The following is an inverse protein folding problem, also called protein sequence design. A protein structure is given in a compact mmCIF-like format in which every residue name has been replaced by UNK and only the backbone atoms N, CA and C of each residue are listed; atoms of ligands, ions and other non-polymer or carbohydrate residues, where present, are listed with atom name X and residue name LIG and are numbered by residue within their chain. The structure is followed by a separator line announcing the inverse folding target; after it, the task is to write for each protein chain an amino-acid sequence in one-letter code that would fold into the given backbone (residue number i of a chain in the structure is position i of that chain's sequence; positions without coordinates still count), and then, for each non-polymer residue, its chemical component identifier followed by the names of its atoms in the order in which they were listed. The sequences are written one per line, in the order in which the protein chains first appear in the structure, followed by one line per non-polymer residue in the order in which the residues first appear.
data_IF_599725313813
#
_entry.id   IF_599725313813
#
_cell.length_a   1.000
_cell.length_b   1.000
_cell.length_c   1.000
_cell.angle_alpha   90.00
_cell.angle_beta   90.00
_cell.angle_gamma   90.00
#
_symmetry.space_group_name_H-M   'P 1'
#
loop_
_entity.id
_entity.type
_entity.pdbx_description
1 polymer ?
#
# COMPACT_ATOMS: atom_id res chain seq x y z
N UNK A 1 -24.90 -18.81 -0.32
CA UNK A 1 -24.54 -18.08 0.39
C UNK A 1 -24.33 -16.31 -0.70
N UNK A 2 -25.10 -15.45 -0.38
CA UNK A 2 -25.48 -14.27 -1.24
C UNK A 2 -24.25 -13.81 -1.56
N UNK A 3 -24.24 -13.64 -2.68
CA UNK A 3 -23.07 -12.85 -3.60
C UNK A 3 -23.13 -11.16 -3.01
N UNK A 4 -22.77 -10.64 -1.92
CA UNK A 4 -23.43 -9.39 -2.02
C UNK A 4 -22.62 -8.65 -3.40
N UNK A 5 -23.61 -7.80 -4.05
CA UNK A 5 -23.66 -6.95 -5.19
C UNK A 5 -22.94 -5.93 -4.81
N UNK A 6 -20.97 -6.07 -4.31
CA UNK A 6 -20.72 -4.43 -4.03
C UNK A 6 -20.57 -3.93 -5.57
N UNK A 7 -20.72 -2.27 -5.32
CA UNK A 7 -20.05 -1.72 -6.60
C UNK A 7 -18.56 -2.09 -6.57
N UNK A 8 -18.45 -3.06 -8.20
CA UNK A 8 -16.87 -3.01 -8.21
C UNK A 8 -16.19 -2.79 -9.70
N UNK A 9 -14.84 -2.26 -9.61
CA UNK A 9 -14.12 -2.33 -11.01
C UNK A 9 -13.29 -3.14 -10.71
N UNK A 10 -13.43 -3.96 -12.31
CA UNK A 10 -12.61 -5.26 -12.42
C UNK A 10 -11.48 -4.68 -13.03
N UNK A 11 -10.64 -5.54 -13.44
CA UNK A 11 -9.26 -5.96 -14.64
C UNK A 11 -9.36 -5.29 -15.63
N UNK A 12 -10.37 -5.10 -15.75
CA UNK A 12 -10.10 -3.83 -17.63
C UNK A 12 -10.31 -2.15 -17.20
N UNK A 13 -10.35 -1.89 -16.26
CA UNK A 13 -9.69 -0.68 -15.46
C UNK A 13 -8.34 -0.76 -14.31
N UNK A 14 -7.44 -1.99 -14.86
CA UNK A 14 -6.28 -1.66 -14.94
C UNK A 14 -5.37 -0.95 -15.34
N UNK A 15 -4.41 0.11 -15.03
CA UNK A 15 -3.83 1.36 -15.40
C UNK A 15 -1.98 1.28 -14.80
N UNK A 16 -1.13 1.62 -16.12
CA UNK A 16 0.19 1.27 -15.48
C UNK A 16 0.85 2.77 -14.67
N UNK A 17 -0.29 3.77 -14.42
CA UNK A 17 -0.16 4.93 -13.75
C UNK A 17 -1.28 5.57 -13.12
N UNK A 18 -1.18 6.60 -11.49
CA UNK A 18 -1.76 6.70 -11.06
C UNK A 18 -2.25 8.11 -12.13
N UNK A 19 -3.04 7.61 -12.52
CA UNK A 19 -3.37 8.98 -14.35
C UNK A 19 -4.63 10.17 -13.38
N UNK A 20 -4.35 11.55 -13.21
CA UNK A 20 -5.41 12.50 -12.23
C UNK A 20 -6.59 12.62 -13.61
N UNK A 21 -6.34 12.59 -14.59
CA UNK A 21 -7.31 12.84 -15.30
C UNK A 21 -8.29 11.58 -16.28
N UNK A 22 -8.18 10.79 -15.55
CA UNK A 22 -8.93 9.46 -15.65
C UNK A 22 -10.26 9.58 -15.60
N UNK A 23 -10.89 9.20 -16.27
CA UNK A 23 -12.83 9.10 -16.02
C UNK A 23 -12.31 8.39 -14.84
N UNK A 24 -13.43 7.99 -13.81
CA UNK A 24 -13.58 7.52 -12.62
C UNK A 24 -14.13 5.90 -13.11
N UNK A 25 -13.91 5.00 -12.64
CA UNK A 25 -14.99 3.67 -13.42
C UNK A 25 -16.07 3.37 -12.07
N UNK A 26 -15.91 3.91 -10.90
CA UNK A 26 -17.06 3.58 -9.92
C UNK A 26 -16.35 4.81 -9.17
N UNK A 27 -18.13 4.86 -9.00
CA UNK A 27 -18.27 6.11 -7.48
C UNK A 27 -19.10 5.59 -6.74
N UNK A 28 -18.84 6.23 -5.29
CA UNK A 28 -19.30 5.41 -4.34
C UNK A 28 -19.16 6.43 -3.06
N UNK A 29 -20.45 6.49 -2.23
CA UNK A 29 -20.27 7.58 -1.10
C UNK A 29 -19.16 7.15 0.05
N UNK A 30 -18.90 7.86 0.84
CA UNK A 30 -18.81 7.53 2.18
C UNK A 30 -19.09 6.30 2.88
N UNK A 31 -18.33 5.56 3.39
CA UNK A 31 -18.64 4.22 4.00
C UNK A 31 -18.87 3.00 3.24
N UNK A 32 -19.29 3.49 1.75
CA UNK A 32 -19.92 2.72 1.18
C UNK A 32 -18.61 1.04 0.47
N UNK A 33 -19.47 0.62 0.81
CA UNK A 33 -17.94 -0.92 0.35
C UNK A 33 -18.13 -1.16 -1.41
N UNK A 34 -17.24 -1.28 -1.90
CA UNK A 34 -16.78 -1.64 -3.08
C UNK A 34 -15.59 -2.55 -3.08
N UNK A 35 -15.59 -2.87 -4.50
CA UNK A 35 -14.71 -4.24 -4.94
C UNK A 35 -13.55 -3.66 -6.27
N UNK A 36 -11.78 -4.21 -5.50
CA UNK A 36 -11.24 -3.77 -6.76
C UNK A 36 -10.36 -4.74 -7.10
N UNK A 37 -10.74 -5.96 -8.30
CA UNK A 37 -9.85 -6.53 -8.42
C UNK A 37 -8.49 -6.21 -9.00
N UNK A 38 -7.39 -7.01 -8.48
CA UNK A 38 -6.08 -6.75 -8.71
C UNK A 38 -4.72 -7.52 -10.15
N UNK A 39 -4.43 -7.03 -10.67
CA UNK A 39 -4.20 -7.97 -11.70
C UNK A 39 -3.00 -8.14 -11.03
N UNK A 40 -1.54 -9.27 -11.74
CA UNK A 40 -0.43 -9.24 -11.47
C UNK A 40 0.64 -9.78 -12.48
N UNK A 41 1.38 -10.07 -12.44
CA UNK A 41 2.74 -10.90 -13.40
C UNK A 41 2.18 -12.11 -14.22
N UNK A 42 1.03 -12.81 -13.28
CA UNK A 42 0.66 -14.04 -13.93
C UNK A 42 -0.61 -13.39 -15.21
N UNK A 43 -1.33 -12.23 -15.04
CA UNK A 43 -2.80 -12.29 -15.82
C UNK A 43 -2.03 -12.37 -16.93
N UNK A 44 -3.38 -12.81 -17.58
CA UNK A 44 -2.89 -13.09 -19.62
C UNK A 44 -2.38 -14.33 -19.41
N UNK A 45 -2.14 -15.10 -18.48
CA UNK A 45 -0.87 -16.38 -18.66
C UNK A 45 0.13 -15.90 -19.52
N UNK A 46 1.00 -14.58 -19.49
CA UNK A 46 2.38 -13.88 -19.94
C UNK A 46 3.16 -14.78 -19.52
N UNK A 47 3.07 -14.84 -17.71
CA UNK A 47 4.27 -15.28 -17.10
C UNK A 47 4.95 -16.09 -18.00
N UNK A 48 4.03 -17.65 -18.08
CA UNK A 48 4.77 -18.79 -18.46
C UNK A 48 5.08 -18.85 -20.28
N UNK A 49 4.76 -17.74 -20.71
CA UNK A 49 5.44 -17.76 -22.06
C UNK A 49 6.65 -17.11 -22.56
N UNK A 50 7.38 -16.15 -20.84
CA UNK A 50 8.63 -15.31 -21.35
C UNK A 50 9.39 -15.82 -20.29
N UNK A 51 10.84 -15.83 -20.64
CA UNK A 51 11.81 -15.66 -19.83
C UNK A 51 12.12 -14.48 -19.71
N UNK A 52 11.87 -13.23 -19.85
CA UNK A 52 12.19 -12.01 -20.00
C UNK A 52 10.99 -11.09 -18.99
N UNK A 53 11.07 -10.70 -18.28
CA UNK A 53 10.01 -10.24 -16.90
C UNK A 53 9.87 -8.98 -17.20
N UNK A 54 11.33 -8.13 -18.03
CA UNK A 54 11.22 -6.71 -18.01
C UNK A 54 9.95 -6.08 -18.44
N UNK A 55 9.19 -7.16 -19.49
CA UNK A 55 7.66 -6.51 -20.10
C UNK A 55 6.44 -7.00 -19.55
N UNK A 56 6.50 -7.37 -18.20
CA UNK A 56 5.75 -7.45 -17.57
C UNK A 56 5.42 -5.94 -17.03
N UNK A 57 3.90 -6.17 -16.21
CA UNK A 57 4.06 -4.81 -15.55
C UNK A 57 2.90 -4.91 -14.55
N UNK A 58 2.75 -4.88 -13.17
CA UNK A 58 1.79 -5.10 -12.04
C UNK A 58 0.92 -3.62 -12.07
N UNK A 59 -0.15 -3.94 -13.05
CA UNK A 59 -0.82 -2.31 -12.61
C UNK A 59 -1.48 -1.85 -11.82
N UNK A 60 -2.11 -0.81 -11.41
CA UNK A 60 -3.67 -0.82 -10.18
C UNK A 60 -5.13 0.16 -11.09
N UNK A 61 -5.75 -0.53 -10.34
CA UNK A 61 -7.24 -0.61 -10.53
C UNK A 61 -7.93 0.56 -10.46
N UNK A 62 -8.42 1.49 -10.94
CA UNK A 62 -8.78 2.65 -11.03
C UNK A 62 -9.49 3.71 -12.01
N UNK A 63 -9.78 5.08 -11.98
CA UNK A 63 -10.02 4.89 -10.58
C UNK A 63 -10.82 5.20 -9.74
N UNK A 64 -11.47 4.95 -8.64
CA UNK A 64 -12.82 5.36 -7.93
C UNK A 64 -12.71 6.44 -7.19
N UNK A 65 -13.83 7.08 -7.39
CA UNK A 65 -14.60 8.43 -6.77
C UNK A 65 -15.34 8.26 -5.54
N UNK A 66 -15.08 9.07 -4.86
CA UNK A 66 -15.31 9.06 -3.43
C UNK A 66 -16.63 10.38 -3.14
N UNK A 67 -17.82 10.23 -2.98
CA UNK A 67 -18.85 11.30 -3.11
C UNK A 67 -18.35 12.17 -2.13
N UNK A 68 -18.09 13.38 -2.15
CA UNK A 68 -17.99 14.56 -1.68
C UNK A 68 -16.72 14.85 -0.74
N UNK A 69 -14.99 13.95 -1.35
CA UNK A 69 -14.39 14.00 -0.97
C UNK A 69 -13.62 15.46 -2.38
N UNK A 70 -13.24 16.73 -1.15
CA UNK A 70 -12.60 17.83 -1.87
C UNK A 70 -10.78 17.64 -1.73
N UNK A 71 -9.94 18.45 -2.31
CA UNK A 71 -8.68 18.52 -2.16
C UNK A 71 -8.34 19.19 -0.63
N UNK A 72 -7.45 18.74 -0.17
CA UNK A 72 -7.19 18.69 0.91
C UNK A 72 -7.56 17.98 2.14
N UNK A 73 -8.97 16.98 1.88
CA UNK A 73 -9.72 16.41 2.96
C UNK A 73 -8.26 14.95 3.15
N UNK A 74 -8.50 14.45 4.37
CA UNK A 74 -7.63 13.38 4.81
C UNK A 74 -8.83 12.22 4.89
N UNK A 75 -8.87 11.45 4.47
CA UNK A 75 -9.86 9.96 3.57
C UNK A 75 -8.87 8.80 4.56
N UNK A 76 -9.82 7.86 4.97
CA UNK A 76 -9.54 6.67 6.12
C UNK A 76 -9.86 6.26 4.75
N UNK A 77 -9.47 4.90 4.42
CA UNK A 77 -9.32 3.56 3.46
C UNK A 77 -9.05 2.59 4.29
N UNK A 78 -10.34 1.76 4.70
CA UNK A 78 -10.72 0.77 5.29
C UNK A 78 -10.62 -0.72 4.49
N UNK A 79 -9.53 -1.47 5.07
CA UNK A 79 -9.18 -2.35 4.15
C UNK A 79 -9.97 -3.48 4.65
N UNK A 80 -11.21 -4.21 4.17
CA UNK A 80 -12.37 -5.56 5.12
C UNK A 80 -11.57 -7.13 4.35
N UNK A 81 -11.14 -6.67 3.45
CA UNK A 81 -11.27 -8.58 2.80
C UNK A 81 -10.03 -8.18 1.78
N UNK A 82 -9.22 -9.23 1.45
CA UNK A 82 -8.04 -9.57 0.21
C UNK A 82 -8.22 -10.99 0.15
N UNK A 83 -9.05 -11.37 -1.10
CA UNK A 83 -8.79 -12.50 -1.92
C UNK A 83 -8.16 -12.35 -2.86
N UNK A 84 -7.01 -13.61 -2.62
CA UNK A 84 -6.27 -14.13 -3.33
C UNK A 84 -6.70 -15.13 -4.89
N UNK A 85 -5.73 -15.35 -5.61
CA UNK A 85 -5.87 -16.46 -6.48
C UNK A 85 -5.44 -17.84 -5.97
N UNK A 86 -5.21 -18.96 -6.22
CA UNK A 86 -4.35 -20.06 -5.90
C UNK A 86 -3.18 -20.66 -6.08
N UNK A 87 -2.74 -19.29 -7.00
CA UNK A 87 -1.02 -18.99 -7.01
C UNK A 87 -0.73 -17.86 -7.48
N UNK A 88 0.49 -17.20 -7.12
CA UNK A 88 1.58 -16.76 -7.19
C UNK A 88 2.78 -17.00 -7.94
N UNK A 89 3.29 -15.31 -8.45
CA UNK A 89 4.18 -15.15 -9.00
C UNK A 89 5.81 -14.77 -8.54
N UNK A 90 7.26 -15.09 -8.39
CA UNK A 90 8.27 -13.87 -7.98
C UNK A 90 9.24 -13.66 -9.18
N UNK A 91 9.94 -12.89 -9.17
CA UNK A 91 11.01 -12.49 -10.24
C UNK A 91 12.20 -11.65 -9.56
N UNK A 92 13.20 -12.68 -10.12
CA UNK A 92 14.51 -11.59 -9.88
C UNK A 92 15.25 -11.32 -11.33
N UNK A 93 15.85 -9.64 -11.44
CA UNK A 93 16.05 -9.33 -12.45
C UNK A 93 17.69 -8.83 -12.08
N UNK A 94 18.71 -8.84 -12.92
CA UNK A 94 19.82 -7.85 -13.25
C UNK A 94 20.25 -6.73 -12.46
N UNK A 95 20.78 -6.46 -11.54
CA UNK A 95 20.74 -4.62 -11.18
C UNK A 95 19.10 -4.56 -10.23
N UNK A 96 18.57 -5.55 -9.99
CA UNK A 96 17.38 -5.20 -9.26
C UNK A 96 17.67 -5.73 -7.54
N UNK A 97 16.63 -5.79 -6.64
CA UNK A 97 17.24 -6.22 -5.34
C UNK A 97 18.30 -5.71 -4.18
N UNK A 98 18.15 -5.82 -3.27
CA UNK A 98 18.72 -5.68 -1.90
C UNK A 98 20.16 -6.31 -1.83
N UNK A 99 20.77 -7.12 -2.74
CA UNK A 99 21.71 -7.78 -2.77
C UNK A 99 22.91 -7.56 -3.07
N UNK A 100 24.42 -7.77 -2.78
CA UNK A 100 25.74 -7.20 -2.91
C UNK A 100 25.98 -7.91 -4.37
N UNK A 101 26.02 -9.02 -4.59
CA UNK A 101 26.06 -9.78 -6.30
C UNK A 101 24.90 -9.59 -7.01
N UNK A 102 25.15 -9.34 -7.67
CA UNK A 102 24.26 -9.11 -9.29
C UNK A 102 23.34 -10.78 -9.36
N UNK A 103 21.82 -10.33 -9.17
CA UNK A 103 21.11 -11.61 -9.57
C UNK A 103 20.70 -11.89 -10.80
N UNK A 104 20.38 -12.71 -11.18
CA UNK A 104 20.13 -13.33 -12.68
C UNK A 104 18.90 -13.19 -12.71
N UNK A 105 18.49 -12.97 -13.96
CA UNK A 105 16.82 -13.30 -14.66
C UNK A 105 16.52 -14.32 -14.08
N UNK A 106 15.08 -15.06 -13.28
CA UNK A 106 14.51 -15.84 -13.06
C UNK A 106 13.05 -15.67 -12.49
N UNK A 107 11.80 -16.84 -12.68
CA UNK A 107 10.78 -16.46 -12.51
C UNK A 107 10.80 -18.04 -11.63
N UNK A 108 9.75 -17.65 -10.81
CA UNK A 108 8.81 -18.69 -9.70
C UNK A 108 7.26 -18.48 -9.48
N UNK A 109 7.05 -19.55 -10.04
CA UNK A 109 5.54 -19.88 -9.24
C UNK A 109 5.14 -20.46 -8.38
N UNK A 110 4.53 -19.61 -7.24
CA UNK A 110 4.67 -20.28 -6.06
C UNK A 110 3.14 -20.47 -5.77
N UNK A 111 2.39 -22.17 -5.57
CA UNK A 111 1.26 -22.32 -5.21
C UNK A 111 0.40 -21.90 -3.83
N UNK A 112 -0.39 -21.49 -3.56
CA UNK A 112 -1.20 -21.20 -2.17
C UNK A 112 -2.13 -22.64 -2.30
N UNK A 113 -1.77 -22.96 -0.77
CA UNK A 113 -2.43 -24.02 -0.43
C UNK A 113 -2.78 -23.80 0.90
N UNK A 114 -3.78 -24.14 1.50
CA UNK A 114 -3.96 -24.13 3.28
C UNK A 114 -3.67 -23.10 4.04
N UNK A 115 -3.54 -21.72 3.61
CA UNK A 115 -2.55 -20.56 4.16
C UNK A 115 -1.52 -20.67 3.93
N UNK A 116 -0.69 -21.17 3.01
CA UNK A 116 0.84 -21.14 2.58
C UNK A 116 1.01 -21.20 1.38
N UNK A 117 2.18 -20.39 0.96
CA UNK A 117 3.31 -20.23 -0.17
C UNK A 117 3.99 -21.23 0.32
N UNK A 118 3.86 -22.40 -1.13
CA UNK A 118 4.23 -23.84 -0.60
C UNK A 118 5.77 -23.09 -2.20
N UNK A 119 6.82 -22.87 -1.38
CA UNK A 119 7.70 -22.11 -2.31
C UNK A 119 8.89 -22.75 -2.72
N UNK A 120 9.18 -23.79 -1.93
CA UNK A 120 9.84 -24.80 -2.75
C UNK A 120 9.62 -26.49 -2.16
N UNK A 121 10.10 -27.62 -2.20
CA UNK A 121 9.87 -28.76 -1.42
C UNK A 121 10.52 -28.95 -0.09
N UNK A 122 9.54 -28.91 0.54
CA UNK A 122 9.57 -29.02 2.09
C UNK A 122 9.55 -27.76 2.70
N UNK A 123 9.53 -26.36 2.12
CA UNK A 123 9.48 -24.76 2.28
C UNK A 123 8.45 -24.49 1.78
N UNK A 124 7.15 -24.26 3.51
CA UNK A 124 6.19 -23.41 3.18
C UNK A 124 6.32 -21.99 4.20
N UNK A 125 5.59 -20.94 3.50
CA UNK A 125 5.92 -19.52 4.15
C UNK A 125 4.47 -19.16 4.59
N UNK A 126 3.58 -19.19 6.06
CA UNK A 126 2.83 -18.58 6.38
C UNK A 126 2.02 -17.48 5.23
N UNK A 127 1.11 -17.48 4.72
CA UNK A 127 0.57 -16.27 4.18
C UNK A 127 0.02 -15.23 4.80
N UNK A 128 0.22 -14.35 4.84
CA UNK A 128 -0.45 -12.56 5.01
C UNK A 128 -0.28 -11.65 3.90
N UNK A 129 -1.98 -12.04 3.20
CA UNK A 129 -2.21 -10.71 2.22
C UNK A 129 -2.12 -9.94 2.36
N UNK A 130 -1.91 -8.93 1.65
CA UNK A 130 -1.25 -7.29 1.73
C UNK A 130 -1.25 -6.62 -0.10
N UNK A 131 -1.87 -5.37 0.27
CA UNK A 131 -1.66 -4.55 -0.48
C UNK A 131 -0.53 -4.04 -0.99
N UNK A 132 0.63 -3.90 -1.78
CA UNK A 132 1.84 -3.28 -2.18
C UNK A 132 1.20 -1.65 -2.96
N UNK A 133 0.12 -1.94 -3.72
CA UNK A 133 -0.08 -0.40 -4.37
C UNK A 133 -1.57 0.04 -3.83
N UNK A 134 -1.28 1.26 -3.20
CA UNK A 134 -3.02 1.94 -2.58
C UNK A 134 -2.31 3.63 -2.40
N UNK A 135 -3.24 4.22 -3.56
CA UNK A 135 -2.74 5.53 -3.81
C UNK A 135 -4.38 6.18 -4.42
N UNK A 136 -3.75 7.50 -4.02
CA UNK A 136 -4.68 8.55 -5.30
C UNK A 136 -3.73 9.13 -6.35
N UNK A 137 -5.00 9.42 -7.24
CA UNK A 137 -3.83 10.24 -8.43
C UNK A 137 -3.04 11.53 -7.70
N UNK A 138 -1.81 12.11 -7.77
CA UNK A 138 -1.95 13.32 -7.63
C UNK A 138 -2.24 14.65 -8.72
N UNK A 139 -2.40 15.43 -8.08
CA UNK A 139 -3.09 16.72 -8.94
C UNK A 139 -2.22 17.13 -10.16
N UNK A 140 -0.77 16.72 -10.08
CA UNK A 140 0.11 17.58 -10.85
C UNK A 140 0.44 16.78 -12.20
N UNK A 141 0.54 15.46 -11.76
CA UNK A 141 1.67 14.27 -12.86
C UNK A 141 0.77 12.99 -12.78
N UNK A 142 1.16 12.40 -13.57
CA UNK A 142 0.20 10.74 -13.84
C UNK A 142 2.29 10.22 -13.34
N UNK A 143 2.06 9.78 -12.20
CA UNK A 143 3.04 8.79 -11.93
C UNK A 143 2.85 7.06 -12.32
N UNK A 144 4.04 6.41 -12.44
CA UNK A 144 4.12 5.04 -12.90
C UNK A 144 3.47 4.39 -11.72
N UNK A 145 2.34 3.49 -11.68
CA UNK A 145 2.45 2.57 -10.69
C UNK A 145 2.68 2.01 -9.71
N UNK A 146 4.73 1.85 -9.91
CA UNK A 146 5.20 1.24 -9.33
C UNK A 146 6.13 2.57 -8.29
N UNK A 147 5.99 3.67 -8.31
CA UNK A 147 6.17 4.74 -7.98
C UNK A 147 5.42 4.87 -6.42
N UNK A 148 6.25 5.21 -5.50
CA UNK A 148 5.74 5.40 -3.83
C UNK A 148 6.15 7.40 -3.51
N UNK A 149 4.82 7.84 -3.02
CA UNK A 149 5.37 9.02 -2.62
C UNK A 149 4.16 9.32 -1.55
N UNK A 150 3.61 10.73 -1.19
CA UNK A 150 2.61 11.00 -0.10
C UNK A 150 1.04 10.88 -0.70
N UNK A 151 0.90 10.59 -2.13
CA UNK A 151 -0.54 9.92 -2.30
C UNK A 151 -0.50 8.83 -2.14
N UNK A 152 0.71 8.17 -1.54
CA UNK A 152 0.38 6.01 -1.65
C UNK A 152 1.44 5.56 -2.71
N UNK A 153 0.94 4.98 -3.31
CA UNK A 153 1.13 4.86 -4.41
C UNK A 153 1.87 2.68 -4.03
N UNK A 154 3.01 2.80 -4.48
CA UNK A 154 3.82 1.51 -4.36
C UNK A 154 4.59 1.23 -3.14
N UNK A 155 3.64 1.42 -2.03
CA UNK A 155 4.42 1.93 -0.82
C UNK A 155 5.21 0.14 -0.25
N UNK A 156 4.58 -0.98 -0.71
CA UNK A 156 5.11 -2.07 -0.33
C UNK A 156 5.14 -2.49 1.24
N UNK A 157 4.33 -2.08 1.87
CA UNK A 157 3.97 -1.74 3.08
C UNK A 157 3.20 -2.96 3.70
N UNK A 158 3.71 -4.25 4.61
CA UNK A 158 2.90 -5.45 4.55
C UNK A 158 2.20 -5.59 6.23
N UNK A 159 1.85 -4.31 6.47
CA UNK A 159 0.82 -3.65 7.59
C UNK A 159 -0.33 -3.54 6.94
N UNK A 160 -0.15 -3.44 5.74
CA UNK A 160 -1.99 -3.23 4.58
C UNK A 160 -2.36 -4.21 4.30
N UNK A 161 -2.98 -4.81 5.18
CA UNK A 161 -3.88 -6.12 5.67
C UNK A 161 -5.44 -6.13 5.64
N UNK A 162 -5.80 -6.85 5.50
CA UNK A 162 -7.44 -6.90 5.72
C UNK A 162 -7.46 -6.68 7.60
N UNK A 163 -8.30 -5.64 7.81
CA UNK A 163 -8.40 -5.22 8.90
C UNK A 163 -7.28 -3.72 9.51
N UNK A 164 -6.76 -3.45 8.14
CA UNK A 164 -6.66 -2.12 8.53
C UNK A 164 -7.03 -1.21 8.12
N UNK A 165 -6.28 0.17 8.25
CA UNK A 165 -7.14 1.44 8.06
C UNK A 165 -5.45 2.44 6.91
N UNK A 166 -5.83 2.78 5.71
CA UNK A 166 -4.86 3.79 5.24
C UNK A 166 -5.67 5.31 5.49
N UNK A 167 -4.78 5.89 5.47
CA UNK A 167 -4.70 7.51 5.68
C UNK A 167 -4.24 8.27 4.44
N UNK A 168 -4.54 8.98 3.36
CA UNK A 168 -4.09 9.79 2.52
C UNK A 168 -4.94 10.82 2.16
N UNK A 169 -4.00 11.89 1.54
CA UNK A 169 -5.14 13.39 2.02
C UNK A 169 -5.52 13.27 0.50
N UNK A 170 -6.33 13.15 -0.07
CA UNK A 170 -6.54 13.90 -1.43
C UNK A 170 -6.86 15.35 -2.27
N UNK A 171 -5.76 15.04 -2.76
CA UNK A 171 -5.29 15.94 -3.95
C UNK A 171 -6.92 16.32 -5.21
N UNK A 172 -7.58 15.96 -5.35
CA UNK A 172 -8.75 15.85 -6.21
C UNK A 172 -9.59 15.85 -5.69
N UNK A 173 -10.76 16.82 -6.74
CA UNK A 173 -12.45 16.84 -6.28
C UNK A 173 -12.37 14.94 -5.89
N UNK A 174 -13.54 14.72 -5.66
CA UNK A 174 -14.05 13.21 -5.41
C UNK A 174 -12.81 12.18 -5.26
N UNK A 175 -11.53 12.31 -4.92
CA UNK A 175 -10.38 11.87 -4.99
C UNK A 175 -10.20 11.17 -6.91
N UNK A 176 -9.20 10.00 -7.14
CA UNK A 176 -9.00 9.47 -7.53
C UNK A 176 -8.51 7.88 -7.16
N UNK A 177 -9.24 7.33 -6.39
CA UNK A 177 -8.73 6.35 -5.80
C UNK A 177 -7.93 4.94 -6.53
N UNK A 178 -6.98 4.74 -6.78
CA UNK A 178 -6.52 3.22 -7.32
C UNK A 178 -5.87 2.20 -6.25
N UNK A 179 -5.56 1.12 -6.67
CA UNK A 179 -5.61 -0.08 -5.58
C UNK A 179 -5.31 -1.35 -6.71
N UNK A 180 -4.08 -1.96 -6.55
CA UNK A 180 -3.59 -3.43 -7.12
C UNK A 180 -2.42 -3.91 -6.05
N UNK A 181 -1.78 -4.52 -7.30
CA UNK A 181 -0.69 -5.53 -6.41
C UNK A 181 -0.56 -6.19 -5.09
N UNK A 182 -1.11 -7.29 -5.14
CA UNK A 182 -1.87 -7.84 -4.47
C UNK A 182 -0.42 -9.08 -3.96
N UNK A 183 -0.01 -9.36 -2.41
CA UNK A 183 1.03 -10.26 -2.14
C UNK A 183 0.15 -11.18 -1.27
N UNK A 184 0.56 -12.35 -1.66
CA UNK A 184 0.39 -13.78 -0.39
C UNK A 184 1.04 -13.47 0.41
N UNK A 185 2.65 -13.20 0.37
CA UNK A 185 3.25 -13.07 1.30
C UNK A 185 4.54 -11.93 1.16
N UNK A 186 4.52 -10.78 2.08
CA UNK A 186 5.84 -10.16 1.53
C UNK A 186 7.24 -10.14 3.35
N UNK A 187 8.40 -9.77 3.00
CA UNK A 187 8.68 -9.74 4.13
C UNK A 187 9.20 -7.92 3.85
N UNK A 188 9.69 -7.34 5.06
CA UNK A 188 10.20 -5.95 5.43
C UNK A 188 11.44 -5.99 4.31
N UNK A 189 11.30 -5.33 3.33
CA UNK A 189 12.67 -4.65 2.38
C UNK A 189 12.11 -5.73 1.12
N UNK A 190 11.38 -6.23 0.56
CA UNK A 190 11.08 -6.69 -0.32
C UNK A 190 12.36 -6.88 -1.27
N UNK A 191 13.05 -7.59 -0.42
CA UNK A 191 14.74 -7.51 -1.06
C UNK A 191 15.02 -8.05 -2.13
N UNK A 192 14.35 -9.03 -2.93
CA UNK A 192 14.28 -9.58 -4.28
C UNK A 192 13.93 -8.99 -5.16
N UNK A 193 13.64 -7.84 -5.22
CA UNK A 193 12.48 -7.43 -6.32
C UNK A 193 10.36 -7.42 -5.92
N UNK A 194 10.13 -8.49 -5.84
CA UNK A 194 8.97 -8.94 -5.32
C UNK A 194 8.25 -9.10 -4.17
N UNK A 195 7.27 -9.42 -3.95
CA UNK A 195 6.93 -10.58 -3.12
C UNK A 195 6.33 -11.55 -3.95
N UNK A 196 5.51 -12.46 -3.38
CA UNK A 196 5.06 -13.43 -4.05
C UNK A 196 3.49 -12.94 -4.74
N UNK A 197 3.41 -12.28 -5.87
CA UNK A 197 2.84 -11.88 -6.48
C UNK A 197 1.49 -12.31 -7.12
N UNK A 198 0.57 -11.47 -6.37
CA UNK A 198 -1.15 -12.72 -6.49
C UNK A 198 -2.44 -11.72 -7.72
N UNK A 199 -2.95 -12.42 -8.33
CA UNK A 199 -4.27 -11.78 -8.83
C UNK A 199 -4.97 -12.08 -7.75
N UNK A 200 -6.21 -11.44 -7.60
CA UNK A 200 -7.28 -11.15 -6.72
C UNK A 200 -7.92 -9.97 -6.72
N UNK A 201 -8.38 -9.62 -5.49
CA UNK A 201 -9.67 -8.89 -5.40
C UNK A 201 -10.08 -8.12 -3.74
N UNK A 202 -10.15 -6.75 -3.74
CA UNK A 202 -9.87 -6.10 -2.09
C UNK A 202 -10.95 -5.53 -2.10
N UNK A 203 -11.61 -5.29 -0.76
CA UNK A 203 -13.18 -4.61 -0.69
C UNK A 203 -12.57 -3.92 0.46
N UNK A 204 -12.95 -2.50 -0.03
CA UNK A 204 -12.78 -1.34 0.79
C UNK A 204 -13.81 -0.56 0.66
N UNK A 205 -13.48 0.33 1.88
CA UNK A 205 -14.50 1.67 1.97
C UNK A 205 -13.59 2.47 2.56
N UNK A 206 -14.29 3.60 1.74
CA UNK A 206 -13.45 5.33 2.20
C UNK A 206 -14.48 5.71 3.12
N UNK A 207 -13.65 7.31 4.17
CA UNK A 207 -14.46 7.55 5.08
C UNK A 207 -13.49 9.27 4.66
N UNK A 208 -14.27 10.06 4.57
CA UNK A 208 -13.70 11.49 5.06
C UNK A 208 -13.54 11.48 6.42
N UNK A 209 -12.28 12.08 6.95
CA UNK A 209 -11.93 12.06 8.79
C UNK A 209 -11.64 13.55 8.94
N UNK A 210 -11.41 13.76 10.08
CA UNK A 210 -10.98 15.22 10.46
C UNK A 210 -9.88 15.34 10.29
N UNK A 211 -9.41 16.51 9.76
CA UNK A 211 -8.26 16.90 9.63
C UNK A 211 -7.30 16.63 10.70
N UNK A 212 -6.33 16.06 10.05
CA UNK A 212 -5.08 15.70 11.37
C UNK A 212 -3.70 16.41 10.09
N UNK A 213 -2.44 16.41 11.03
CA UNK A 213 -1.24 17.28 10.21
C UNK A 213 -0.64 16.46 9.84
N UNK A 214 -1.18 15.54 8.73
CA UNK A 214 -0.86 14.23 7.96
C UNK A 214 -0.69 14.63 6.40
N UNK A 215 1.37 14.08 6.07
CA UNK A 215 1.26 14.94 5.00
C UNK A 215 1.41 13.66 3.75
N UNK A 216 2.25 12.46 4.42
CA UNK A 216 2.42 11.38 3.83
C UNK A 216 1.69 9.94 4.02
N UNK A 217 1.80 9.24 3.40
CA UNK A 217 0.76 7.88 4.26
C UNK A 217 0.79 7.27 5.43
N UNK A 218 -0.04 7.28 6.21
CA UNK A 218 -0.99 6.65 7.42
C UNK A 218 -1.42 5.48 7.62
N UNK A 219 -1.15 4.33 8.42
CA UNK A 219 -1.24 2.96 8.82
C UNK A 219 -1.99 2.72 9.82
N UNK A 220 -3.20 2.13 10.34
CA UNK A 220 -3.25 1.60 11.22
C UNK A 220 -3.63 0.24 11.15
N UNK A 221 -2.80 -0.73 11.56
CA UNK A 221 -2.75 -2.09 12.44
C UNK A 221 -2.51 -2.68 13.16
N UNK A 222 -3.43 -3.87 13.43
CA UNK A 222 -2.99 -4.50 14.70
C UNK A 222 -2.07 -3.78 16.08
N UNK A 223 -3.50 -2.96 16.34
CA UNK A 223 -3.26 -1.39 17.58
C UNK A 223 -1.67 -0.52 17.35
N UNK A 224 -1.40 -0.56 16.38
CA UNK A 224 -0.09 0.79 15.78
C UNK A 224 -0.52 1.25 15.20
N UNK A 225 0.15 2.71 14.92
CA UNK A 225 0.02 3.18 14.05
C UNK A 225 1.20 3.41 13.02
N UNK A 226 1.19 2.96 12.34
CA UNK A 226 3.03 3.27 10.98
C UNK A 226 2.60 4.34 10.17
N UNK A 227 3.90 5.27 10.20
CA UNK A 227 3.72 6.38 9.39
C UNK A 227 5.11 5.78 8.40
N UNK A 228 4.66 6.03 7.18
CA UNK A 228 5.55 5.97 5.94
C UNK A 228 6.65 6.94 5.44
N UNK A 229 7.24 6.86 5.18
CA UNK A 229 8.40 7.91 4.74
C UNK A 229 8.74 7.35 3.03
N UNK A 230 9.06 8.39 2.46
CA UNK A 230 9.70 7.83 1.04
C UNK A 230 11.24 8.91 0.88
N UNK A 231 12.24 7.88 0.25
CA UNK A 231 13.47 8.91 -0.38
C UNK A 231 14.14 8.61 -1.44
N UNK A 232 15.00 9.19 -1.57
CA UNK A 232 16.52 8.74 -2.65
C UNK A 232 17.07 7.79 -2.03
N UNK A 233 17.43 7.81 -0.61
CA UNK A 233 18.07 6.49 -0.04
C UNK A 233 17.26 6.12 1.59
N UNK A 234 17.90 5.11 2.27
CA UNK A 234 17.11 4.46 3.20
C UNK A 234 16.79 5.27 4.93
N UNK A 235 18.11 6.71 4.43
CA UNK A 235 18.30 7.70 5.75
C UNK A 235 17.37 8.81 5.57
N UNK A 236 17.18 9.23 4.38
CA UNK A 236 16.28 10.39 3.81
C UNK A 236 15.18 9.67 4.25
N UNK A 237 14.46 8.58 3.56
CA UNK A 237 12.84 7.69 4.07
C UNK A 237 12.72 7.74 5.21
N UNK A 238 13.85 7.30 6.01
CA UNK A 238 13.96 7.31 7.87
C UNK A 238 13.05 9.14 8.41
N UNK A 239 14.23 9.66 7.48
CA UNK A 239 14.13 10.71 8.31
C UNK A 239 12.30 11.91 7.60
N UNK A 240 11.92 11.65 6.75
CA UNK A 240 11.13 11.69 6.81
C UNK A 240 10.02 10.64 7.44
N UNK A 241 10.05 9.29 7.29
CA UNK A 241 8.75 9.40 8.20
C UNK A 241 9.01 9.25 9.98
N UNK A 242 10.13 9.71 10.37
CA UNK A 242 10.26 10.12 11.76
C UNK A 242 9.39 12.14 12.10
N UNK A 243 9.84 12.83 11.30
CA UNK A 243 9.75 14.14 11.36
C UNK A 243 8.09 13.62 10.90
N UNK A 244 7.52 13.27 10.27
CA UNK A 244 5.77 13.19 10.17
C UNK A 244 5.47 12.47 11.54
N UNK A 245 6.00 11.45 11.88
CA UNK A 245 5.42 10.58 13.37
C UNK A 245 5.26 11.57 14.68
N UNK A 246 7.10 12.41 14.15
CA UNK A 246 6.94 13.44 15.28
C UNK A 246 6.23 15.03 15.55
N UNK A 247 5.52 15.41 13.65
CA UNK A 247 4.81 16.24 14.09
C UNK A 247 3.21 15.84 14.18
N UNK A 248 2.72 14.62 14.24
CA UNK A 248 1.48 13.95 14.60
C UNK A 248 1.76 13.91 15.91
N UNK A 249 2.53 13.26 17.18
CA UNK A 249 2.68 13.06 18.31
C UNK A 249 2.63 14.40 19.08
N UNK A 250 3.01 15.34 18.21
CA UNK A 250 3.17 16.67 19.02
C UNK A 250 2.15 17.79 19.33
N UNK A 251 1.51 17.56 17.83
CA UNK A 251 0.25 17.74 17.69
C UNK A 251 -0.89 17.02 18.61
N UNK A 252 -0.65 15.87 18.96
CA UNK A 252 -1.37 15.39 19.96
C UNK A 252 -1.57 15.56 21.46
N UNK A 253 0.27 15.94 21.64
CA UNK A 253 0.62 15.56 23.10
C UNK A 253 0.99 17.49 23.26
N UNK A 254 1.72 17.77 22.76
CA UNK A 254 1.54 19.31 22.56
C UNK A 254 3.45 19.38 23.18
N UNK A 255 4.00 18.29 23.16
CA UNK A 255 5.01 18.11 23.49
C UNK A 255 6.50 19.18 22.28
N UNK A 256 7.77 19.75 23.37
CA UNK A 256 8.79 19.85 22.64
C UNK A 256 9.25 18.81 21.19
N UNK A 257 10.03 19.18 20.92
CA UNK A 257 10.28 18.67 19.47
C UNK A 257 11.44 17.52 20.17
N UNK A 258 12.24 17.94 20.95
CA UNK A 258 13.66 16.96 22.21
C UNK A 258 12.73 16.16 22.73
N UNK A 259 11.33 16.63 23.13
CA UNK A 259 10.54 15.25 23.99
C UNK A 259 10.32 14.86 23.44
N UNK A 260 9.57 14.98 22.53
CA UNK A 260 9.30 14.12 21.42
C UNK A 260 10.28 13.00 21.39
N UNK A 261 11.38 13.92 20.67
CA UNK A 261 12.46 13.28 19.93
C UNK A 261 12.69 11.52 20.94
N UNK A 262 13.42 11.90 21.83
CA UNK A 262 13.19 10.94 23.02
C UNK A 262 12.01 10.46 23.29
N UNK A 263 11.42 10.13 23.63
CA UNK A 263 9.91 9.48 23.17
C UNK A 263 9.90 8.57 21.96
N UNK A 264 10.07 9.04 21.14
CA UNK A 264 10.32 8.11 19.73
C UNK A 264 11.53 7.34 19.75
N UNK A 265 12.28 7.68 20.29
CA UNK A 265 13.72 7.11 20.20
C UNK A 265 13.20 5.77 21.27
N UNK A 266 12.42 6.07 22.52
CA UNK A 266 12.25 4.89 23.34
C UNK A 266 11.30 4.24 22.88
N UNK A 267 10.39 4.73 22.21
CA UNK A 267 9.07 3.40 22.33
C UNK A 267 8.46 3.25 20.83
N UNK A 268 8.99 3.27 19.41
CA UNK A 268 8.60 3.45 18.36
C UNK A 268 10.15 2.54 17.53
N UNK A 269 9.58 1.73 16.56
CA UNK A 269 10.18 0.88 15.57
C UNK A 269 10.38 1.79 14.35
N UNK A 270 11.63 1.61 13.59
CA UNK A 270 12.08 1.82 12.35
C UNK A 270 12.33 1.21 11.60
N UNK A 271 11.93 0.54 10.42
CA UNK A 271 11.54 -0.99 9.86
C UNK A 271 11.33 -0.15 8.35
N UNK A 272 12.21 -1.30 7.78
CA UNK A 272 12.35 -0.86 5.68
C UNK A 272 10.84 -1.51 5.38
N UNK A 273 10.09 -0.89 4.36
CA UNK A 273 9.15 -1.16 4.31
C UNK A 273 9.32 -1.80 2.88
N UNK A 274 10.50 -0.88 1.51
CA UNK A 274 10.78 -1.87 0.71
C UNK A 274 12.29 -1.15 0.16
N UNK A 275 13.01 -1.49 -0.25
CA UNK A 275 14.06 -1.58 -1.16
C UNK A 275 14.50 -1.26 -2.36
N UNK A 276 13.25 -1.46 -3.25
CA UNK A 276 13.30 -2.48 -4.73
C UNK A 276 12.66 -1.41 -5.68
N UNK A 277 11.86 -0.47 -5.23
CA UNK A 277 11.61 0.73 -5.58
C UNK A 277 12.59 1.71 -6.21
N UNK A 278 11.88 2.71 -7.12
CA UNK A 278 13.03 3.79 -7.44
C UNK A 278 13.00 4.68 -6.59
N UNK A 279 12.33 4.79 -5.60
CA UNK A 279 12.67 5.59 -4.20
C UNK A 279 12.17 4.44 -2.88
N UNK A 280 13.22 4.52 -1.96
CA UNK A 280 13.23 3.72 -1.00
C UNK A 280 12.28 3.95 0.20
N UNK A 281 11.83 2.88 0.82
CA UNK A 281 10.54 3.45 2.06
C UNK A 281 10.68 2.84 3.14
N UNK A 282 10.49 3.53 3.79
CA UNK A 282 10.84 3.54 5.55
C UNK A 282 8.95 3.44 6.38
N UNK A 283 9.51 2.71 7.41
CA UNK A 283 8.20 2.74 8.52
C UNK A 283 8.36 3.52 9.70
N UNK A 284 7.80 4.39 10.59
CA UNK A 284 7.72 4.11 11.66
C UNK A 284 6.73 3.59 12.50
N UNK A 285 6.79 2.38 13.07
CA UNK A 285 5.78 2.15 14.22
C UNK A 285 5.75 2.40 15.49
N UNK A 286 4.46 2.91 16.00
CA UNK A 286 4.19 2.98 16.94
C UNK A 286 2.98 2.71 18.01
N UNK A 287 2.75 1.83 18.99
CA UNK A 287 1.34 1.33 19.61
C UNK A 287 0.53 2.69 19.94
N UNK A 288 -0.65 2.65 19.23
CA UNK A 288 -1.73 3.31 19.16
C UNK A 288 -2.25 4.06 20.60
N UNK A 289 -1.82 3.36 21.83
CA UNK A 289 -2.03 3.61 23.12
C UNK A 289 -1.25 5.09 23.74
N UNK A 290 -0.50 5.07 22.55
CA UNK A 290 0.40 6.21 22.50
C UNK A 290 -0.08 7.81 22.40
N UNK A 291 -1.32 7.74 21.73
CA UNK A 291 -2.17 8.67 21.23
C UNK A 291 -3.13 9.08 22.11
N UNK A 292 -3.38 9.85 22.23
CA UNK A 292 -4.55 10.65 23.30
C UNK A 292 -5.86 10.53 22.64
N UNK A 293 -6.12 11.34 21.31
CA UNK A 293 -6.81 11.22 20.45
C UNK A 293 -6.47 10.69 19.41
N UNK A 294 -7.69 9.88 19.21
CA UNK A 294 -7.72 9.47 17.98
C UNK A 294 -7.70 10.31 16.61
N UNK A 295 -6.97 11.27 15.96
CA UNK A 295 -7.22 12.10 14.62
C UNK A 295 -8.17 11.53 13.48
N UNK A 296 -7.96 10.40 13.72
CA UNK A 296 -8.78 9.39 12.89
C UNK A 296 -10.15 9.04 12.89
N UNK A 297 -11.04 9.80 13.75
CA UNK A 297 -12.05 9.19 14.24
C UNK A 297 -13.03 9.97 13.07
N UNK A 298 -14.51 9.80 12.88
CA UNK A 298 -15.04 10.40 11.92
C UNK A 298 -15.56 11.90 11.80
N UNK A 299 -15.37 12.72 10.92
CA UNK A 299 -16.25 13.90 11.01
C UNK A 299 -17.64 13.86 11.32
N UNK A 300 -18.33 13.99 12.83
CA UNK A 300 -19.09 14.31 13.50
C UNK A 300 -19.80 15.62 12.80
N UNK A 301 -21.31 15.53 12.02
CA UNK A 301 -21.90 16.69 11.36
C UNK A 301 -22.29 17.45 12.08
#
# INVERSE_FOLDING_TARGET
MSASTHAHAGYLHARAEFDPTAEPVLRVAPGERFRVEARSLLTDGLFEQTDDYTTLGIPVTGPIEIDGVQPGDLVRIDVHEIHLADRGAMVTMPGRGGFGEPLRMDGHIVPIRDGFAEFEEGVRIPIRPMIGKLGFAPHDHSPSSSTVGRYGGNMDCRDIIAGSSVFLTAQLSGGRLYAGDLHAVQGDGECSLTGVEMEGAIELSCQIVRPAPVRGPVVFAEDRMIVLGDGEDLDEAATVALDETMTIIQADRGWTRERTAMFLSAAADVAVSQLVNARKSVKVSLPAHYLRTSPFERKED
#
